data_IF_919946170973
#
_entry.id   IF_919946170973
#
_cell.length_a   1.000
_cell.length_b   1.000
_cell.length_c   1.000
_cell.angle_alpha   90.00
_cell.angle_beta   90.00
_cell.angle_gamma   90.00
#
_symmetry.space_group_name_H-M   'P 1'
#
loop_
_entity.id
_entity.type
_entity.pdbx_description
1 polymer ?
#
# COMPACT_ATOMS: atom_id res chain seq x y z
N UNK A 1 8.45 11.83 15.87
CA UNK A 1 7.38 12.87 16.09
C UNK A 1 7.10 13.99 16.76
N UNK A 2 7.19 13.77 18.00
CA UNK A 2 7.24 14.38 19.39
C UNK A 2 8.39 15.51 19.27
N UNK A 3 8.96 16.00 18.69
CA UNK A 3 10.04 16.84 18.16
C UNK A 3 9.52 18.18 17.34
N UNK A 4 8.52 17.98 16.52
CA UNK A 4 8.42 19.23 15.73
C UNK A 4 7.49 20.04 15.96
N UNK A 5 6.83 19.92 17.41
CA UNK A 5 6.28 20.79 17.88
C UNK A 5 6.73 20.76 19.73
N UNK A 6 7.83 20.27 19.92
CA UNK A 6 8.54 21.01 21.61
C UNK A 6 9.97 21.11 21.23
N UNK A 7 10.04 22.13 21.92
CA UNK A 7 11.46 22.92 21.90
C UNK A 7 12.77 22.22 22.29
N UNK A 8 13.71 23.20 22.33
CA UNK A 8 15.27 22.37 22.44
C UNK A 8 15.23 21.55 23.16
N UNK A 9 14.84 20.55 24.02
CA UNK A 9 15.37 19.96 24.98
C UNK A 9 14.26 18.21 25.25
N UNK A 10 13.79 18.38 24.14
CA UNK A 10 13.52 16.82 23.60
C UNK A 10 14.12 15.97 22.93
N UNK A 11 14.50 14.84 23.54
CA UNK A 11 15.39 14.01 22.93
C UNK A 11 14.61 13.34 21.98
N UNK A 12 15.43 13.25 20.76
CA UNK A 12 15.21 12.32 19.59
C UNK A 12 14.62 10.92 19.92
N UNK A 13 13.46 10.38 19.82
CA UNK A 13 13.54 8.79 20.54
C UNK A 13 13.67 8.14 18.86
N UNK A 14 15.41 8.00 19.38
CA UNK A 14 16.11 6.87 18.63
C UNK A 14 16.16 5.60 19.35
N UNK A 15 14.81 5.40 20.48
CA UNK A 15 14.45 3.87 20.64
C UNK A 15 13.59 3.65 19.73
N UNK A 16 13.12 3.40 18.76
CA UNK A 16 12.13 2.23 18.44
C UNK A 16 12.65 1.49 19.38
N UNK A 17 11.67 1.06 20.22
CA UNK A 17 12.16 0.21 21.17
C UNK A 17 12.23 -1.37 20.61
N UNK A 18 13.97 -1.22 21.42
CA UNK A 18 14.45 -3.04 20.62
C UNK A 18 13.80 -4.19 20.39
N UNK A 19 12.46 -4.21 20.77
CA UNK A 19 11.57 -4.94 20.48
C UNK A 19 10.97 -5.28 19.05
N UNK A 20 11.55 -4.12 18.14
CA UNK A 20 10.89 -3.86 17.05
C UNK A 20 11.89 -4.31 16.20
N UNK A 21 11.72 -5.69 15.78
CA UNK A 21 13.47 -5.70 14.77
C UNK A 21 12.64 -5.12 13.63
N UNK A 22 13.44 -3.97 12.75
CA UNK A 22 13.34 -3.95 11.26
C UNK A 22 14.81 -3.52 10.68
N UNK A 23 14.93 -4.28 9.96
CA UNK A 23 15.82 -4.28 9.22
C UNK A 23 16.73 -3.43 8.21
N UNK A 24 15.44 -2.60 7.98
CA UNK A 24 15.58 -1.05 7.19
C UNK A 24 16.29 -0.24 7.97
N UNK A 25 16.84 0.38 7.61
CA UNK A 25 17.38 1.49 8.05
C UNK A 25 16.39 2.66 8.97
N UNK A 26 16.56 2.73 9.90
CA UNK A 26 15.69 3.83 10.71
C UNK A 26 15.21 5.22 10.10
N UNK A 27 15.97 5.67 9.10
CA UNK A 27 15.51 6.92 8.46
C UNK A 27 14.39 6.59 7.31
N UNK A 28 14.42 5.40 7.41
CA UNK A 28 13.65 4.71 5.62
C UNK A 28 12.30 4.61 6.42
N UNK A 29 12.51 3.77 7.91
CA UNK A 29 10.71 3.61 8.25
C UNK A 29 10.74 4.81 9.07
N UNK A 30 10.83 5.65 9.57
CA UNK A 30 10.64 7.51 9.70
C UNK A 30 10.13 7.76 8.70
N UNK A 31 10.60 7.88 7.18
CA UNK A 31 10.04 8.54 6.25
C UNK A 31 8.73 7.86 5.85
N UNK A 32 8.90 6.61 5.96
CA UNK A 32 7.53 5.39 5.91
C UNK A 32 6.05 5.99 6.48
N UNK A 33 6.41 6.05 7.60
CA UNK A 33 5.31 7.07 8.41
C UNK A 33 5.33 8.69 8.82
N UNK A 34 6.41 9.59 8.19
CA UNK A 34 6.14 10.56 8.06
C UNK A 34 5.27 11.10 7.21
N UNK A 35 4.98 10.62 5.79
CA UNK A 35 4.78 10.64 4.62
C UNK A 35 3.19 10.87 4.54
N UNK A 36 2.08 10.26 5.59
CA UNK A 36 0.83 10.15 5.79
C UNK A 36 0.75 11.68 6.41
N UNK A 37 1.67 11.99 7.45
CA UNK A 37 1.71 13.03 7.85
C UNK A 37 2.00 14.81 6.93
N UNK A 38 2.84 13.93 6.11
CA UNK A 38 2.95 15.33 5.22
C UNK A 38 1.66 15.40 4.09
N UNK A 39 1.13 14.43 4.22
CA UNK A 39 0.02 14.08 3.21
C UNK A 39 -1.38 15.17 3.60
N UNK A 40 -1.46 15.17 5.11
CA UNK A 40 -2.15 15.55 6.14
C UNK A 40 -2.15 17.11 5.97
N UNK A 41 -0.60 17.44 6.10
CA UNK A 41 -0.52 18.99 6.61
C UNK A 41 -0.57 19.69 4.67
N UNK A 42 -0.27 18.75 3.63
CA UNK A 42 -0.93 19.11 2.39
C UNK A 42 -2.01 19.49 2.47
N UNK A 43 -3.02 18.57 2.86
CA UNK A 43 -4.48 18.58 2.66
C UNK A 43 -5.07 20.13 4.00
N UNK A 44 -4.70 20.16 5.03
CA UNK A 44 -4.52 20.95 5.77
C UNK A 44 -4.89 22.47 5.01
N UNK A 45 -3.05 22.58 4.90
CA UNK A 45 -3.15 23.85 3.76
C UNK A 45 -3.80 24.23 2.90
N UNK A 46 -4.47 22.81 1.72
CA UNK A 46 -4.88 23.53 1.10
C UNK A 46 -6.64 23.71 1.03
N UNK A 47 -7.14 23.13 2.45
CA UNK A 47 -8.13 22.80 2.39
C UNK A 47 -8.70 21.62 1.77
N UNK A 48 -8.20 20.31 1.46
CA UNK A 48 -8.75 18.98 0.80
C UNK A 48 -9.11 18.19 1.63
N UNK A 49 -10.11 18.07 1.40
CA UNK A 49 -10.86 16.70 2.28
C UNK A 49 -10.88 15.40 1.77
N UNK A 50 -9.85 15.33 0.44
CA UNK A 50 -10.03 13.77 -0.58
C UNK A 50 -8.10 14.64 -1.35
N UNK A 51 -7.89 13.05 -1.66
CA UNK A 51 -6.70 13.29 -2.20
C UNK A 51 -6.03 12.15 -2.81
N UNK A 52 -6.06 11.60 -4.19
CA UNK A 52 -5.42 10.46 -4.56
C UNK A 52 -3.47 10.56 -4.32
N UNK A 53 -3.45 9.13 -3.62
CA UNK A 53 -1.69 9.03 -3.59
C UNK A 53 -1.06 8.02 -4.29
N UNK A 54 -0.02 8.75 -4.96
CA UNK A 54 0.87 7.57 -5.76
C UNK A 54 2.04 7.64 -5.54
N UNK A 55 2.73 6.57 -5.08
CA UNK A 55 4.56 6.19 -4.91
C UNK A 55 5.18 6.43 -6.54
N UNK A 56 6.06 6.92 -6.03
CA UNK A 56 6.77 7.19 -7.31
C UNK A 56 7.17 5.57 -8.29
N UNK A 57 7.54 4.52 -7.72
CA UNK A 57 7.38 3.28 -8.39
C UNK A 57 6.06 2.98 -8.73
N UNK A 58 4.78 3.33 -8.81
CA UNK A 58 3.86 2.93 -9.34
C UNK A 58 3.68 3.76 -10.71
N UNK A 59 2.93 2.78 -11.61
CA UNK A 59 1.94 3.61 -13.03
C UNK A 59 0.86 3.39 -12.80
N UNK A 60 0.13 4.86 -13.12
CA UNK A 60 -1.63 5.35 -13.38
C UNK A 60 -1.58 5.18 -14.28
N UNK A 61 -2.84 3.95 -14.90
CA UNK A 61 -3.58 3.85 -16.37
C UNK A 61 -4.75 4.63 -16.79
N UNK A 62 -4.80 5.47 -15.57
CA UNK A 62 -6.14 5.94 -15.90
C UNK A 62 -6.33 7.43 -15.43
N UNK A 63 -7.50 8.17 -15.48
CA UNK A 63 -7.56 9.62 -14.66
C UNK A 63 -7.73 9.18 -13.39
N UNK A 64 -7.63 9.84 -12.39
CA UNK A 64 -8.00 9.91 -10.96
C UNK A 64 -9.41 10.24 -11.04
N UNK A 65 -9.74 11.34 -11.49
CA UNK A 65 -11.58 11.92 -11.16
C UNK A 65 -12.17 11.14 -11.46
N UNK A 66 -12.06 10.09 -13.15
CA UNK A 66 -12.81 9.47 -13.44
C UNK A 66 -13.29 8.19 -12.20
N UNK A 67 -11.89 8.07 -11.93
CA UNK A 67 -12.18 6.37 -11.01
C UNK A 67 -12.39 6.98 -9.50
N UNK A 68 -12.24 8.49 -9.00
CA UNK A 68 -12.62 9.01 -7.58
C UNK A 68 -14.34 8.75 -7.74
N UNK A 69 -15.12 9.30 -8.96
CA UNK A 69 -16.41 9.66 -8.87
C UNK A 69 -17.24 8.09 -8.92
N UNK A 70 -16.28 7.09 -9.64
CA UNK A 70 -17.07 5.98 -9.56
C UNK A 70 -16.56 4.96 -8.32
N UNK A 71 -15.29 5.57 -7.29
CA UNK A 71 -15.37 5.19 -5.90
C UNK A 71 -16.12 5.86 -5.09
N UNK A 72 -17.09 6.71 -5.36
CA UNK A 72 -17.59 7.26 -4.79
C UNK A 72 -17.25 8.20 -3.98
N UNK A 73 -15.59 9.10 -4.46
CA UNK A 73 -14.62 9.92 -3.38
C UNK A 73 -14.69 9.20 -1.82
N UNK A 74 -14.16 7.86 -1.64
CA UNK A 74 -14.45 7.27 -0.51
C UNK A 74 -12.96 7.07 -0.49
N UNK A 75 -12.34 6.88 1.23
CA UNK A 75 -11.50 6.24 1.19
C UNK A 75 -11.28 4.89 0.62
N UNK A 76 -9.90 4.56 -0.30
CA UNK A 76 -9.63 2.94 -0.46
C UNK A 76 -8.36 3.22 -0.68
N UNK A 77 -7.74 2.35 -0.75
CA UNK A 77 -6.34 1.28 -0.59
C UNK A 77 -6.45 0.06 -0.46
N UNK A 78 -5.57 -0.98 -1.03
CA UNK A 78 -5.13 -1.98 -1.10
C UNK A 78 -4.73 -3.25 -0.21
N UNK A 79 -5.64 -3.77 0.36
CA UNK A 79 -5.66 -4.92 0.78
C UNK A 79 -5.06 -6.31 0.48
N UNK A 80 -3.92 -6.48 0.92
CA UNK A 80 -3.44 -8.17 0.84
C UNK A 80 -4.11 -9.21 0.95
N UNK A 81 -5.42 -10.39 0.23
CA UNK A 81 -5.91 -11.65 0.81
C UNK A 81 -5.30 -12.14 0.83
N UNK A 82 -4.06 -12.55 2.11
CA UNK A 82 -3.89 -13.12 2.91
C UNK A 82 -4.29 -13.87 4.09
N UNK A 83 -4.30 -15.20 3.91
CA UNK A 83 -5.70 -15.91 5.27
C UNK A 83 -4.78 -16.39 6.35
N UNK A 84 -3.54 -15.27 6.33
CA UNK A 84 -2.79 -15.67 7.71
C UNK A 84 -2.65 -14.43 8.78
N UNK A 85 -2.56 -14.67 9.70
CA UNK A 85 -2.57 -13.54 10.89
C UNK A 85 -1.32 -12.76 10.88
N UNK A 86 -0.45 -13.48 10.60
CA UNK A 86 1.24 -12.87 10.11
C UNK A 86 1.11 -11.91 9.49
N UNK A 87 0.45 -12.35 7.70
CA UNK A 87 0.83 -11.53 6.89
C UNK A 87 -0.45 -10.12 6.42
N UNK A 88 -0.18 -9.20 7.54
CA UNK A 88 -0.99 -8.08 7.86
C UNK A 88 -0.49 -6.67 6.55
N UNK A 89 -0.70 -7.17 5.37
CA UNK A 89 -0.21 -6.26 4.22
C UNK A 89 -2.08 -5.12 3.89
N UNK A 90 -1.73 -4.24 3.99
CA UNK A 90 -2.40 -2.60 3.82
C UNK A 90 -1.43 -1.84 3.04
N UNK A 91 -1.82 -1.63 1.41
CA UNK A 91 -0.89 -0.25 1.06
C UNK A 91 -1.70 0.69 0.50
N UNK A 92 -0.97 1.79 0.54
CA UNK A 92 -1.67 3.10 -0.12
C UNK A 92 -0.94 3.58 -1.25
N UNK A 93 0.00 2.90 -2.08
CA UNK A 93 0.82 3.01 -2.80
C UNK A 93 0.21 3.37 -4.43
N UNK A 94 -1.25 3.18 -3.93
CA UNK A 94 -2.10 3.69 -5.08
C UNK A 94 -3.58 3.95 -4.18
N UNK A 95 -3.95 5.04 -3.67
CA UNK A 95 -4.90 5.10 -2.72
C UNK A 95 -5.80 6.50 -3.39
N UNK A 96 -7.02 6.50 -2.88
CA UNK A 96 -8.09 7.48 -2.29
C UNK A 96 -7.59 7.84 -1.23
N UNK A 97 -7.24 8.74 0.00
CA UNK A 97 -7.16 8.78 1.24
C UNK A 97 -7.59 10.56 1.56
N UNK A 98 -8.40 10.60 2.85
CA UNK A 98 -9.39 11.55 3.05
C UNK A 98 -8.42 11.93 4.64
N UNK A 99 -8.95 13.08 5.21
CA UNK A 99 -8.41 13.39 5.93
C UNK A 99 -8.62 12.84 7.28
N UNK A 100 -9.71 11.87 7.22
CA UNK A 100 -9.95 11.39 8.41
C UNK A 100 -8.88 9.50 8.35
N UNK A 101 -8.96 9.48 7.50
CA UNK A 101 -8.09 8.49 7.44
C UNK A 101 -6.53 9.29 7.91
N UNK A 102 -5.87 9.86 7.44
CA UNK A 102 -5.14 11.11 8.22
C UNK A 102 -4.93 10.40 9.78
N UNK A 103 -5.84 11.17 10.41
CA UNK A 103 -6.30 11.20 11.47
C UNK A 103 -6.07 10.04 12.40
N UNK A 104 -6.84 9.03 11.80
CA UNK A 104 -6.81 7.69 12.40
C UNK A 104 -5.73 7.31 12.37
N UNK A 105 -4.93 7.53 11.31
CA UNK A 105 -3.59 6.65 11.19
C UNK A 105 -2.39 7.06 12.63
N UNK A 106 -2.60 8.51 12.25
CA UNK A 106 -1.79 9.14 13.34
C UNK A 106 -2.26 8.91 14.89
N UNK A 107 -3.66 8.58 14.97
CA UNK A 107 -3.62 8.38 16.55
C UNK A 107 -3.14 6.93 16.51
N UNK A 108 -3.67 5.77 15.34
CA UNK A 108 -2.85 4.54 15.59
C UNK A 108 -1.72 4.36 16.00
N UNK A 109 -0.68 5.60 15.04
CA UNK A 109 0.63 5.12 15.62
C UNK A 109 0.94 5.65 17.23
N UNK A 110 -0.27 6.94 17.82
CA UNK A 110 0.43 7.32 18.90
C UNK A 110 -0.24 6.01 20.22
N UNK A 111 -1.12 5.30 19.59
CA UNK A 111 -1.92 4.18 20.52
C UNK A 111 -0.81 2.93 20.59
N UNK A 112 0.07 2.78 19.18
CA UNK A 112 0.98 1.72 19.54
C UNK A 112 2.45 2.38 20.43
N UNK A 113 2.73 3.12 19.46
CA UNK A 113 4.37 3.63 19.87
C UNK A 113 4.65 4.23 20.50
N UNK A 114 3.26 5.31 20.95
CA UNK A 114 3.96 5.90 22.20
C UNK A 114 2.86 6.35 23.46
N UNK A 115 1.58 5.53 23.01
CA UNK A 115 1.35 5.40 24.56
C UNK A 115 1.59 3.71 24.31
N UNK A 116 1.33 3.19 23.93
CA UNK A 116 1.38 1.64 23.85
C UNK A 116 -0.12 0.77 24.51
N UNK A 117 -0.93 1.98 24.56
CA UNK A 117 -2.34 1.22 24.34
C UNK A 117 -3.17 0.14 23.33
N UNK A 118 -2.63 0.15 22.12
CA UNK A 118 -3.19 -1.26 21.21
C UNK A 118 -2.00 -1.81 20.81
N UNK A 119 -0.38 -1.75 21.48
CA UNK A 119 0.50 -2.36 21.13
C UNK A 119 0.43 -3.83 21.06
N UNK A 120 -0.78 -4.29 21.97
CA UNK A 120 -1.27 -5.72 21.47
C UNK A 120 -1.71 -5.89 20.50
N UNK A 121 -2.07 -5.54 19.26
CA UNK A 121 -1.99 -5.56 18.04
C UNK A 121 -1.37 -6.03 17.07
N UNK A 122 0.06 -5.52 17.76
CA UNK A 122 1.15 -6.39 16.71
C UNK A 122 2.20 -7.76 17.31
N UNK A 123 1.41 -7.82 18.68
CA UNK A 123 1.99 -9.09 19.32
C UNK A 123 2.50 -10.10 18.69
N UNK A 124 1.55 -10.67 18.00
CA UNK A 124 1.48 -12.01 17.24
C UNK A 124 2.50 -11.89 16.39
N UNK A 125 2.46 -10.46 14.99
CA UNK A 125 3.53 -10.51 14.27
C UNK A 125 4.69 -10.74 14.72
N UNK A 126 4.83 -9.85 15.55
CA UNK A 126 6.20 -9.32 16.54
C UNK A 126 6.90 -10.83 16.93
N UNK A 127 5.96 -11.88 17.64
CA UNK A 127 6.21 -13.07 17.99
C UNK A 127 6.84 -13.45 16.83
N UNK A 128 6.20 -14.38 16.14
CA UNK A 128 6.32 -14.81 15.06
C UNK A 128 7.92 -14.38 13.66
N UNK A 129 8.12 -12.90 13.89
CA UNK A 129 9.33 -12.30 13.50
C UNK A 129 10.47 -12.78 14.17
N UNK A 130 10.40 -12.64 15.84
CA UNK A 130 11.56 -13.06 16.57
C UNK A 130 11.89 -14.76 16.64
N UNK A 131 10.72 -15.53 16.84
CA UNK A 131 10.65 -16.93 16.41
C UNK A 131 10.92 -17.29 15.47
N UNK A 132 11.49 -16.45 14.21
CA UNK A 132 11.96 -16.76 12.82
C UNK A 132 10.87 -18.15 11.91
N UNK A 133 9.22 -18.01 12.56
CA UNK A 133 8.15 -18.60 12.24
C UNK A 133 7.96 -18.11 10.57
N UNK A 134 8.22 -16.85 10.53
CA UNK A 134 7.69 -15.97 9.42
C UNK A 134 9.00 -15.07 8.99
N UNK A 135 9.60 -14.98 7.65
CA UNK A 135 10.34 -13.23 7.76
C UNK A 135 9.09 -12.15 7.79
N UNK A 136 9.59 -11.22 7.50
CA UNK A 136 9.26 -9.80 7.64
C UNK A 136 9.92 -9.16 8.71
N UNK A 137 8.72 -7.72 9.21
CA UNK A 137 9.10 -6.69 9.64
C UNK A 137 7.75 -6.08 10.06
N UNK A 138 8.16 -5.26 10.75
CA UNK A 138 6.93 -3.88 11.42
C UNK A 138 6.96 -2.66 10.15
N UNK A 139 5.81 -2.52 9.35
CA UNK A 139 6.02 -1.18 8.77
C UNK A 139 4.22 -0.44 8.99
N UNK A 140 4.38 0.66 8.12
CA UNK A 140 3.12 1.41 8.08
C UNK A 140 1.92 0.58 7.54
N UNK A 141 2.43 -0.45 6.55
CA UNK A 141 1.80 -1.13 5.81
C UNK A 141 0.98 -2.17 7.14
N UNK A 142 1.62 -2.51 8.14
CA UNK A 142 0.91 -3.28 9.27
C UNK A 142 -0.26 -2.37 10.00
N UNK A 143 -0.07 -1.40 10.07
CA UNK A 143 -1.06 -0.16 10.68
C UNK A 143 -2.41 0.16 9.68
N UNK A 144 -2.11 0.02 8.13
CA UNK A 144 -3.39 0.46 6.98
C UNK A 144 -4.00 -0.96 7.57
N UNK A 145 -3.29 -2.26 7.27
CA UNK A 145 -4.27 -3.28 7.85
C UNK A 145 -4.75 -3.54 9.42
N UNK A 146 -4.40 -2.57 9.68
CA UNK A 146 -4.65 -2.89 11.19
C UNK A 146 -6.10 -1.91 11.22
N UNK A 147 -6.28 -0.63 10.45
CA UNK A 147 -6.93 0.23 10.80
C UNK A 147 -8.49 -0.43 9.62
N UNK A 148 -7.97 -1.22 8.65
CA UNK A 148 -8.98 -2.27 8.07
C UNK A 148 -9.70 -3.14 8.82
N UNK A 149 -9.04 -3.82 9.57
CA UNK A 149 -9.07 -5.57 10.37
C UNK A 149 -9.66 -4.88 11.48
N UNK A 150 -9.78 -3.94 12.18
CA UNK A 150 -10.62 -3.43 13.43
C UNK A 150 -11.48 -2.99 12.96
N UNK A 151 -12.40 -2.55 11.49
CA UNK A 151 -13.40 -1.69 11.22
C UNK A 151 -13.28 -0.37 11.30
N UNK A 152 -11.55 0.35 11.92
CA UNK A 152 -11.85 1.70 12.23
C UNK A 152 -12.27 2.74 11.41
N UNK A 153 -12.07 2.15 9.95
CA UNK A 153 -12.79 3.43 9.04
C UNK A 153 -13.61 2.07 7.76
N UNK A 154 -14.15 3.03 7.11
CA UNK A 154 -14.94 2.11 6.29
C UNK A 154 -14.05 2.13 4.99
N UNK A 155 -13.59 1.76 4.58
CA UNK A 155 -12.13 1.06 3.55
C UNK A 155 -12.45 0.43 2.47
N UNK A 156 -12.21 1.07 0.91
CA UNK A 156 -12.87 0.08 -0.22
C UNK A 156 -11.50 -0.45 -0.90
N UNK A 157 -11.42 -1.99 -0.49
CA UNK A 157 -10.50 -2.79 -0.81
C UNK A 157 -9.78 -2.39 -2.13
N UNK A 158 -9.27 -2.09 -2.84
CA UNK A 158 -8.73 -1.58 -4.38
C UNK A 158 -8.08 -3.09 -4.77
N UNK A 159 -7.69 -3.86 -4.05
CA UNK A 159 -7.37 -5.45 -4.99
C UNK A 159 -8.55 -6.13 -5.49
N UNK A 160 -9.77 -5.85 -4.73
CA UNK A 160 -10.44 -6.34 -5.73
C UNK A 160 -11.48 -6.14 -6.40
N UNK A 161 -11.11 -6.58 -7.65
CA UNK A 161 -11.73 -6.05 -8.83
C UNK A 161 -13.64 -5.45 -8.92
N UNK A 162 -13.53 -4.66 -9.73
CA UNK A 162 -14.76 -3.69 -9.73
C UNK A 162 -14.86 -3.48 -11.63
N UNK A 163 -16.07 -3.19 -11.52
CA UNK A 163 -16.62 -2.44 -12.72
C UNK A 163 -16.29 -1.02 -13.11
N UNK A 164 -15.28 -0.92 -13.98
CA UNK A 164 -15.35 0.54 -14.73
C UNK A 164 -15.65 0.49 -15.92
N UNK A 165 -16.10 1.22 -16.92
CA UNK A 165 -16.66 1.36 -17.93
C UNK A 165 -17.06 0.18 -18.91
N UNK A 166 -17.74 -0.76 -18.31
CA UNK A 166 -18.17 -1.87 -18.51
C UNK A 166 -17.01 -2.79 -18.33
N UNK A 167 -16.05 -2.72 -17.94
CA UNK A 167 -14.90 -3.84 -17.71
C UNK A 167 -14.82 -4.20 -16.23
N UNK A 168 -14.67 -5.24 -16.11
CA UNK A 168 -13.83 -5.52 -14.96
C UNK A 168 -12.04 -5.57 -14.88
N UNK A 169 -11.69 -4.37 -13.91
CA UNK A 169 -10.41 -3.74 -13.64
C UNK A 169 -10.53 -3.97 -12.36
N UNK A 170 -8.67 -3.39 -12.05
CA UNK A 170 -8.29 -3.65 -10.57
C UNK A 170 -6.50 -3.27 -10.61
N UNK A 171 -6.60 -2.16 -9.21
CA UNK A 171 -5.16 -1.46 -9.27
C UNK A 171 -4.55 -2.80 -8.77
N UNK A 172 -3.34 -2.85 -9.46
CA UNK A 172 -2.01 -3.96 -8.99
C UNK A 172 -1.24 -3.84 -7.63
N UNK A 173 -1.53 -4.80 -6.85
CA UNK A 173 -0.64 -4.54 -5.41
C UNK A 173 0.90 -4.71 -5.96
N UNK A 174 1.55 -5.31 -7.08
CA UNK A 174 2.91 -5.27 -7.27
C UNK A 174 2.98 -6.61 -8.38
N UNK A 175 3.74 -5.84 -9.44
CA UNK A 175 3.77 -6.79 -10.85
C UNK A 175 4.52 -8.04 -10.58
N UNK A 176 5.66 -7.94 -9.66
CA UNK A 176 6.76 -9.36 -9.66
C UNK A 176 6.13 -10.48 -9.32
N UNK A 177 4.81 -10.84 -8.67
CA UNK A 177 4.18 -12.11 -8.19
C UNK A 177 3.10 -12.13 -9.21
N UNK A 178 2.55 -13.61 -8.63
CA UNK A 178 1.01 -13.96 -9.11
C UNK A 178 0.02 -13.60 -7.94
N UNK A 179 0.52 -12.64 -7.01
CA UNK A 179 -1.17 -12.14 -6.31
C UNK A 179 -1.62 -11.39 -6.76
N UNK A 180 -3.07 -11.61 -6.18
CA UNK A 180 -4.03 -10.87 -6.21
C UNK A 180 -5.53 -11.04 -5.62
N UNK A 181 -6.58 -10.51 -6.23
CA UNK A 181 -7.60 -10.40 -5.25
C UNK A 181 -8.42 -12.06 -4.74
N UNK A 182 -7.62 -13.03 -5.51
CA UNK A 182 -7.58 -14.47 -5.14
C UNK A 182 -6.62 -15.32 -4.35
N UNK A 183 -5.72 -14.70 -4.00
CA UNK A 183 -4.54 -14.75 -3.11
C UNK A 183 -3.83 -15.44 -3.87
N UNK A 184 -2.28 -15.94 -3.67
CA UNK A 184 -0.95 -15.69 -4.48
C UNK A 184 -0.78 -16.68 -5.96
N UNK A 185 -1.77 -17.00 -6.42
CA UNK A 185 -2.29 -17.89 -7.07
C UNK A 185 -3.13 -17.52 -7.87
N UNK A 186 -3.32 -16.31 -8.24
CA UNK A 186 -4.59 -15.27 -8.81
C UNK A 186 -4.13 -15.25 -10.51
N UNK A 187 -2.88 -14.98 -10.76
CA UNK A 187 -2.66 -14.10 -12.01
C UNK A 187 -1.57 -15.62 -12.55
N UNK A 188 -1.80 -15.23 -13.85
CA UNK A 188 -0.63 -15.84 -15.04
C UNK A 188 0.89 -14.68 -15.22
N UNK A 189 1.48 -15.70 -15.02
CA UNK A 189 3.45 -15.28 -14.82
C UNK A 189 4.69 -15.73 -16.22
N UNK A 190 5.56 -14.33 -16.47
CA UNK A 190 6.12 -15.01 -17.06
C UNK A 190 7.58 -14.49 -16.59
N UNK A 191 8.83 -14.79 -17.81
CA UNK A 191 9.55 -14.22 -16.73
C UNK A 191 10.79 -13.72 -18.13
N UNK A 192 11.09 -12.98 -17.43
CA UNK A 192 11.98 -12.10 -18.22
C UNK A 192 13.77 -11.82 -17.77
N UNK A 193 14.28 -11.17 -18.07
CA UNK A 193 15.87 -11.09 -17.66
C UNK A 193 15.73 -10.79 -16.23
N UNK A 194 15.07 -9.77 -15.60
CA UNK A 194 14.87 -9.48 -14.49
C UNK A 194 13.93 -10.11 -13.20
N UNK A 195 13.99 -11.72 -13.89
CA UNK A 195 13.18 -12.54 -13.06
C UNK A 195 11.42 -12.71 -13.83
N UNK A 196 10.50 -12.99 -12.60
CA UNK A 196 9.20 -13.14 -12.35
C UNK A 196 8.17 -12.02 -12.80
N UNK A 197 7.01 -11.76 -13.88
CA UNK A 197 6.37 -10.81 -13.94
C UNK A 197 5.10 -11.43 -13.88
N UNK A 198 3.92 -10.77 -13.89
CA UNK A 198 3.06 -10.95 -14.25
C UNK A 198 2.62 -10.60 -15.42
N UNK A 199 1.73 -11.82 -16.73
CA UNK A 199 1.39 -11.55 -17.60
C UNK A 199 0.74 -10.63 -18.16
N UNK A 200 1.33 -9.94 -18.75
CA UNK A 200 0.58 -8.36 -19.19
C UNK A 200 0.04 -8.48 -21.11
N UNK A 201 -1.22 -8.00 -21.35
CA UNK A 201 -1.54 -8.19 -22.55
C UNK A 201 -2.32 -6.56 -22.22
N UNK A 202 -1.63 -6.16 -24.08
CA UNK A 202 -1.91 -4.84 -24.36
C UNK A 202 -3.19 -4.80 -25.67
N UNK A 203 -4.11 -4.02 -25.06
CA UNK A 203 -5.26 -4.27 -26.11
C UNK A 203 -6.07 -2.69 -26.11
N UNK A 204 -5.92 -1.80 -27.54
CA UNK A 204 -7.01 -1.04 -27.36
C UNK A 204 -6.26 0.27 -26.82
N UNK A 205 -5.11 0.22 -26.38
CA UNK A 205 -4.61 1.62 -25.32
C UNK A 205 -4.71 0.87 -23.88
N UNK A 206 -5.53 -0.15 -23.60
CA UNK A 206 -5.30 -0.73 -22.20
C UNK A 206 -4.37 -1.40 -21.75
N UNK A 207 -3.99 -2.20 -20.57
CA UNK A 207 -3.17 -2.83 -20.01
C UNK A 207 -3.85 -3.82 -19.44
N UNK A 208 -3.79 -5.43 -19.37
CA UNK A 208 -4.75 -6.76 -19.16
C UNK A 208 -3.53 -7.56 -18.16
N UNK A 209 -4.24 -7.73 -17.48
CA UNK A 209 -3.38 -9.06 -16.52
C UNK A 209 -4.59 -10.18 -17.04
N UNK A 210 -3.70 -11.81 -16.99
CA UNK A 210 -4.83 -12.31 -17.04
C UNK A 210 -4.40 -13.66 -15.69
N UNK A 211 -5.92 -14.12 -15.32
CA UNK A 211 -6.24 -14.74 -14.30
C UNK A 211 -5.24 -16.30 -14.76
N UNK A 212 -5.12 -16.91 -13.60
CA UNK A 212 -4.90 -18.61 -14.06
C UNK A 212 -6.43 -19.43 -14.64
N UNK A 213 -7.19 -18.88 -14.79
CA UNK A 213 -8.58 -19.44 -15.31
C UNK A 213 -8.67 -18.94 -16.66
N UNK A 214 -7.92 -17.84 -17.01
CA UNK A 214 -7.81 -17.27 -18.37
C UNK A 214 -8.46 -16.20 -18.70
N UNK A 215 -9.45 -15.76 -17.67
CA UNK A 215 -9.71 -14.55 -17.42
C UNK A 215 -8.85 -13.15 -17.75
N UNK A 216 -9.29 -12.04 -19.04
CA UNK A 216 -8.60 -11.06 -18.47
C UNK A 216 -9.13 -9.94 -17.42
N UNK A 217 -8.28 -9.19 -16.84
CA UNK A 217 -8.33 -8.18 -16.45
C UNK A 217 -8.31 -6.91 -16.19
N UNK A 218 -8.60 -6.07 -16.32
CA UNK A 218 -7.91 -4.82 -16.66
C UNK A 218 -7.52 -4.03 -15.68
N UNK A 219 -6.11 -3.58 -15.97
CA UNK A 219 -5.47 -2.78 -14.73
C UNK A 219 -5.36 -1.08 -15.15
N UNK A 220 -5.80 -0.35 -13.58
CA UNK A 220 -5.95 0.74 -13.65
C UNK A 220 -4.73 1.46 -12.76
N UNK A 221 -3.72 0.63 -12.63
CA UNK A 221 -2.49 0.73 -11.63
C UNK A 221 -1.56 -0.58 -12.02
N UNK A 222 0.17 0.15 -11.90
CA UNK A 222 0.88 -1.02 -12.34
C UNK A 222 2.14 -0.62 -10.55
N UNK A 223 2.30 -1.66 -9.72
CA UNK A 223 3.07 -1.34 -8.90
C UNK A 223 4.86 -2.28 -9.11
N UNK A 224 5.94 -1.34 -9.20
CA UNK A 224 6.87 -2.17 -9.26
C UNK A 224 7.97 -1.95 -8.48
N UNK A 225 7.84 -2.93 -7.57
CA UNK A 225 8.38 -3.15 -6.20
C UNK A 225 9.99 -3.61 -6.50
N UNK A 226 10.63 -3.03 -5.80
CA UNK A 226 12.11 -3.74 -5.59
C UNK A 226 12.73 -3.74 -6.69
N UNK A 227 13.16 -5.25 -7.22
CA UNK A 227 14.31 -5.11 -8.76
C UNK A 227 13.24 -4.71 -9.71
N UNK A 228 11.78 -5.03 -9.59
CA UNK A 228 10.81 -4.70 -10.83
C UNK A 228 10.88 -3.15 -11.13
N UNK A 229 11.58 -2.02 -10.50
CA UNK A 229 11.73 -0.65 -10.73
C UNK A 229 12.74 -0.69 -11.79
N UNK A 230 13.12 -1.74 -12.29
CA UNK A 230 14.47 -1.49 -13.59
C UNK A 230 13.67 -1.56 -14.73
N UNK A 231 12.27 -2.18 -15.07
CA UNK A 231 10.84 -2.44 -15.37
C UNK A 231 10.36 -0.69 -16.12
N UNK A 232 10.25 -0.04 -15.43
CA UNK A 232 9.59 1.27 -15.16
C UNK A 232 10.06 1.85 -16.61
N UNK A 233 10.95 1.84 -17.22
CA UNK A 233 11.84 2.61 -18.36
C UNK A 233 11.24 1.45 -20.09
N UNK A 234 11.43 0.43 -19.53
CA UNK A 234 11.00 -0.73 -20.71
C UNK A 234 9.69 -0.40 -20.51
N UNK A 235 8.51 -0.13 -19.92
CA UNK A 235 7.11 -0.30 -19.64
C UNK A 235 6.62 1.02 -20.43
N UNK A 236 7.09 2.02 -19.92
CA UNK A 236 7.10 3.27 -20.46
C UNK A 236 7.03 3.01 -22.26
N UNK A 237 7.96 2.91 -22.82
CA UNK A 237 8.50 2.77 -24.17
C UNK A 237 7.28 1.65 -24.77
N UNK A 238 6.81 0.71 -24.53
CA UNK A 238 5.45 0.19 -24.90
C UNK A 238 4.24 0.86 -24.81
N UNK A 239 4.04 2.16 -23.76
CA UNK A 239 3.21 2.65 -23.82
C UNK A 239 3.06 3.84 -24.86
N UNK A 240 3.99 4.09 -25.60
CA UNK A 240 4.08 5.45 -26.35
C UNK A 240 4.20 6.59 -25.54
N UNK A 241 4.71 6.72 -24.71
CA UNK A 241 4.84 7.68 -23.02
C UNK A 241 6.19 8.32 -23.25
#
# INVERSE_FOLDING_TARGET
FLELERGPDTKIVNTVNPDFTCTNNGTYQFLCFARVYFVKKLMELHKLDFVFHLDSDCFLLEKTDDLADVMGRRLAYGIEPVHNNIHMVGSIHNAFLTIKFCDALLQLYDDIYVTGTKRKLLDHKIMCIKTKIAGGYICDMNLYYILWQQKMLDILDMTQPFLYKGELCVFDHCIGNATGFEGGQTYQTTSDAYGTIKLLTFQAGNVYQKTRSGKSIRLLSIHFNGADKQRILAFRSVLNL
#
